data_IF_932707377894
#
_entry.id   IF_932707377894
#
_cell.length_a   1.000
_cell.length_b   1.000
_cell.length_c   1.000
_cell.angle_alpha   90.00
_cell.angle_beta   90.00
_cell.angle_gamma   90.00
#
_symmetry.space_group_name_H-M   'P 1'
#
loop_
_entity.id
_entity.type
_entity.pdbx_description
1 polymer ?
#
# COMPACT_ATOMS: atom_id res chain seq x y z
N UNK A 1 -9.53 10.38 -8.70
CA UNK A 1 -10.25 10.05 -7.07
C UNK A 1 -9.48 9.11 -6.59
N UNK A 2 -8.90 9.54 -5.37
CA UNK A 2 -8.05 8.71 -4.24
C UNK A 2 -9.34 7.80 -4.08
N UNK A 3 -9.01 6.38 -4.40
CA UNK A 3 -9.11 4.99 -3.55
C UNK A 3 -9.45 4.42 -2.07
N UNK A 4 -8.09 5.53 -1.57
CA UNK A 4 -7.65 5.49 -0.30
C UNK A 4 -7.63 6.82 0.59
N UNK A 5 -8.24 7.15 1.81
CA UNK A 5 -7.96 7.85 3.04
C UNK A 5 -6.85 7.09 3.39
N UNK A 6 -6.16 8.42 4.61
CA UNK A 6 -5.44 8.24 5.96
C UNK A 6 -6.24 8.09 6.52
N UNK A 7 -5.62 6.79 7.28
CA UNK A 7 -6.39 6.07 8.13
C UNK A 7 -6.91 4.85 7.63
N UNK A 8 -7.07 4.69 6.82
CA UNK A 8 -7.69 3.16 6.30
C UNK A 8 -6.48 2.42 6.18
N UNK A 9 -7.15 0.74 6.44
CA UNK A 9 -6.29 -0.43 6.82
C UNK A 9 -6.25 -0.61 5.37
N UNK A 10 -5.18 -1.14 4.79
CA UNK A 10 -4.74 -1.75 3.53
C UNK A 10 -4.04 -2.95 3.61
N UNK A 11 -3.97 -3.40 2.74
CA UNK A 11 -3.26 -4.93 2.48
C UNK A 11 -2.66 -4.88 1.10
N UNK A 12 -1.22 -5.13 1.32
CA UNK A 12 -0.21 -5.27 0.06
C UNK A 12 -0.74 -5.93 -0.66
N UNK A 13 -1.37 -6.15 -2.00
CA UNK A 13 -1.47 -7.74 -2.72
C UNK A 13 -0.64 -8.23 -3.16
N UNK A 14 -1.12 -9.58 -3.50
CA UNK A 14 0.28 -10.52 -3.49
C UNK A 14 0.10 -10.62 -5.44
N UNK A 15 1.24 -10.35 -5.98
CA UNK A 15 1.44 -10.07 -7.53
C UNK A 15 2.07 -10.84 -8.02
N UNK A 16 1.84 -12.11 -8.35
CA UNK A 16 2.70 -13.32 -9.30
C UNK A 16 2.82 -12.97 -10.65
N UNK A 17 4.26 -12.30 -10.73
CA UNK A 17 4.74 -12.12 -12.03
C UNK A 17 5.97 -11.02 -11.75
N UNK A 18 6.32 -10.53 -10.42
CA UNK A 18 7.35 -9.63 -10.59
C UNK A 18 8.45 -10.54 -10.33
N UNK A 19 9.72 -9.95 -10.54
CA UNK A 19 10.99 -10.97 -10.53
C UNK A 19 11.20 -10.73 -8.99
N UNK A 20 11.58 -11.65 -8.50
CA UNK A 20 11.43 -11.73 -6.90
C UNK A 20 10.50 -11.85 -6.02
N UNK A 21 9.30 -11.14 -6.31
CA UNK A 21 8.04 -11.43 -5.81
C UNK A 21 8.17 -9.93 -4.71
N UNK A 22 6.81 -9.73 -4.50
CA UNK A 22 7.02 -8.79 -3.10
C UNK A 22 7.19 -9.71 -1.95
N UNK A 23 8.15 -9.39 -1.16
CA UNK A 23 8.30 -10.27 0.20
C UNK A 23 7.40 -9.46 0.95
N UNK A 24 6.87 -8.28 0.70
CA UNK A 24 6.17 -7.55 1.52
C UNK A 24 4.57 -7.83 1.01
N UNK A 25 4.05 -8.91 -0.12
CA UNK A 25 3.10 -9.69 -0.29
C UNK A 25 2.03 -9.68 1.11
N UNK A 26 0.61 -9.47 0.85
CA UNK A 26 -0.05 -9.73 2.40
C UNK A 26 0.63 -8.96 3.92
N UNK A 27 1.65 -7.72 3.21
CA UNK A 27 1.99 -7.09 4.48
C UNK A 27 0.40 -6.35 4.89
N UNK A 28 0.46 -5.86 5.87
CA UNK A 28 -1.25 -5.34 6.29
C UNK A 28 -0.13 -3.57 6.97
N UNK A 29 -1.08 -2.91 7.13
CA UNK A 29 -0.88 -1.37 7.65
C UNK A 29 -1.40 -0.44 7.51
N UNK A 30 -1.57 0.59 8.01
CA UNK A 30 -3.02 1.84 7.50
C UNK A 30 -1.71 2.82 7.06
N UNK A 31 -2.71 3.59 6.11
CA UNK A 31 -2.51 4.86 5.03
C UNK A 31 -2.45 6.22 5.79
N UNK A 32 -0.99 6.43 6.07
CA UNK A 32 -0.68 7.60 7.00
C UNK A 32 -0.97 8.80 5.90
N UNK A 33 -0.50 9.01 4.53
CA UNK A 33 -0.33 10.04 3.26
C UNK A 33 -1.12 9.50 2.31
N UNK A 34 -1.51 10.28 1.44
CA UNK A 34 -2.31 10.41 0.13
C UNK A 34 -2.14 10.78 -0.69
N UNK A 35 -1.29 10.67 -1.75
CA UNK A 35 -0.83 11.58 -2.53
C UNK A 35 -1.67 11.85 -4.09
N UNK A 36 -2.04 12.96 -4.19
CA UNK A 36 -2.80 12.81 -5.11
C UNK A 36 -1.96 13.83 -6.37
N UNK A 37 -1.28 12.45 -6.99
CA UNK A 37 -0.80 12.21 -7.79
C UNK A 37 -1.02 11.07 -9.24
N UNK A 38 -0.95 11.52 -10.12
CA UNK A 38 -1.59 11.20 -11.74
C UNK A 38 -1.33 9.49 -11.50
N UNK A 39 -0.12 8.91 -10.89
CA UNK A 39 0.13 7.60 -10.54
C UNK A 39 -0.65 6.98 -9.55
N UNK A 40 -1.41 7.59 -8.16
CA UNK A 40 -2.31 7.45 -7.55
C UNK A 40 -1.22 6.66 -6.05
N UNK A 41 0.16 7.29 -5.95
CA UNK A 41 0.52 6.52 -4.89
C UNK A 41 -0.28 7.01 -3.24
N UNK A 42 0.47 6.66 -2.58
CA UNK A 42 -0.54 6.27 -0.88
C UNK A 42 1.00 5.69 -0.07
N UNK A 43 1.12 6.61 1.30
CA UNK A 43 1.90 6.50 2.24
C UNK A 43 1.09 5.09 2.88
N UNK A 44 1.78 3.99 3.17
CA UNK A 44 1.39 3.01 4.32
C UNK A 44 2.35 2.67 5.49
N UNK A 45 2.01 2.88 6.25
CA UNK A 45 2.98 2.25 7.59
C UNK A 45 2.42 0.77 7.99
N UNK A 46 3.66 -0.12 7.71
CA UNK A 46 3.32 -1.24 7.73
C UNK A 46 3.61 -1.76 9.00
N UNK A 47 2.88 -2.44 9.39
CA UNK A 47 2.52 -3.20 11.10
C UNK A 47 3.51 -4.12 11.16
N UNK A 48 4.43 -4.48 10.50
CA UNK A 48 5.53 -5.66 10.55
C UNK A 48 6.59 -4.98 10.68
N UNK A 49 6.79 -3.52 10.48
CA UNK A 49 8.52 -2.93 10.60
C UNK A 49 8.48 -1.84 10.71
N UNK A 50 6.85 -1.18 11.09
CA UNK A 50 6.49 0.26 11.49
C UNK A 50 6.99 1.27 10.43
N UNK A 51 7.67 0.88 9.37
CA UNK A 51 8.16 1.51 8.09
C UNK A 51 7.14 2.25 7.32
N UNK A 52 6.86 3.96 6.85
CA UNK A 52 6.29 3.94 6.03
C UNK A 52 6.87 3.86 4.93
N UNK A 53 6.15 3.33 3.60
CA UNK A 53 6.44 2.58 2.46
C UNK A 53 4.94 3.50 1.62
N UNK A 54 5.61 3.57 0.33
CA UNK A 54 4.78 4.36 -0.62
C UNK A 54 4.82 3.05 -1.23
N UNK A 55 3.29 2.65 -1.75
CA UNK A 55 2.47 1.86 -2.65
C UNK A 55 1.60 2.58 -3.66
N UNK A 56 1.49 2.17 -4.89
CA UNK A 56 0.54 2.55 -5.71
C UNK A 56 -0.79 1.93 -4.94
N UNK A 57 -1.85 2.93 -5.01
CA UNK A 57 -3.17 2.38 -4.60
C UNK A 57 -3.68 0.98 -5.30
N UNK A 58 -3.11 0.93 -6.56
CA UNK A 58 -4.19 -0.23 -7.80
C UNK A 58 -3.42 -1.50 -6.59
N UNK A 59 -2.09 -1.66 -5.82
CA UNK A 59 -1.05 -2.86 -6.06
C UNK A 59 -1.75 -2.78 -3.89
N UNK A 60 -2.61 -1.90 -3.35
CA UNK A 60 -3.23 -2.22 -2.45
C UNK A 60 -4.70 -2.95 -2.02
N UNK A 61 -5.03 -3.31 -1.27
CA UNK A 61 -6.33 -3.83 -0.99
C UNK A 61 -6.96 -3.45 0.59
N UNK A 62 -8.27 -2.81 0.26
CA UNK A 62 -8.72 -2.44 1.62
C UNK A 62 -9.12 -3.66 2.93
N UNK A 63 -8.87 -3.53 3.72
CA UNK A 63 -9.43 -4.39 4.79
C UNK A 63 -10.18 -4.24 6.02
#
# INVERSE_FOLDING_TARGET
MALFKVGDRVKVKDRPGWPGGYKIANWEGEIVEVKEDPAGYVIMKADKTGYNMAFPEQELEKI
#
